data_IF_140429013656
#
_entry.id   IF_140429013656
#
_cell.length_a   1.000
_cell.length_b   1.000
_cell.length_c   1.000
_cell.angle_alpha   90.00
_cell.angle_beta   90.00
_cell.angle_gamma   90.00
#
_symmetry.space_group_name_H-M   'P 1'
#
loop_
_entity.id
_entity.type
_entity.pdbx_description
1 polymer ?
#
# COMPACT_ATOMS: atom_id res chain seq x y z
N UNK A 1 -50.04 26.41 -40.01
CA UNK A 1 -49.26 25.13 -40.20
C UNK A 1 -47.48 25.30 -40.07
N UNK A 2 -47.12 24.54 -39.34
CA UNK A 2 -46.53 23.18 -39.27
C UNK A 2 -44.94 24.16 -39.91
N UNK A 3 -44.18 22.69 -39.12
CA UNK A 3 -43.94 22.16 -38.46
C UNK A 3 -42.62 21.85 -37.67
N UNK A 4 -42.27 20.81 -36.30
CA UNK A 4 -41.32 20.76 -35.28
C UNK A 4 -40.35 19.77 -36.27
N UNK A 5 -38.90 20.15 -35.64
CA UNK A 5 -38.20 19.14 -35.35
C UNK A 5 -36.83 19.03 -36.75
N UNK A 6 -35.72 19.14 -35.95
CA UNK A 6 -34.59 18.19 -36.36
C UNK A 6 -33.76 18.25 -35.24
N UNK A 7 -33.73 17.56 -33.97
CA UNK A 7 -32.70 17.16 -32.93
C UNK A 7 -31.27 16.52 -33.81
N UNK A 8 -30.20 17.16 -34.29
CA UNK A 8 -29.09 16.11 -34.62
C UNK A 8 -28.69 15.32 -34.45
N UNK A 9 -29.36 14.27 -34.56
CA UNK A 9 -28.79 12.72 -33.63
C UNK A 9 -26.71 12.80 -33.48
N UNK A 10 -26.86 12.89 -32.22
CA UNK A 10 -25.38 12.42 -32.02
C UNK A 10 -25.67 11.15 -31.86
N UNK A 11 -25.18 10.23 -32.55
CA UNK A 11 -25.22 9.12 -32.43
C UNK A 11 -24.34 8.13 -31.55
N UNK A 12 -25.02 7.57 -30.66
CA UNK A 12 -23.89 6.94 -29.50
C UNK A 12 -22.94 5.90 -30.32
N UNK A 13 -22.10 5.55 -29.70
CA UNK A 13 -21.16 4.60 -29.96
C UNK A 13 -21.64 3.45 -28.84
N UNK A 14 -22.61 2.72 -29.25
CA UNK A 14 -23.10 1.57 -29.02
C UNK A 14 -21.97 0.45 -28.69
N UNK A 15 -21.91 -0.19 -27.68
CA UNK A 15 -21.37 -1.18 -27.61
C UNK A 15 -19.58 -1.36 -27.00
N UNK A 16 -19.18 -0.30 -25.99
CA UNK A 16 -17.55 -0.98 -25.52
C UNK A 16 -18.55 -1.65 -24.43
N UNK A 17 -18.56 -3.08 -25.01
CA UNK A 17 -18.90 -4.21 -23.87
C UNK A 17 -17.83 -3.97 -23.33
N UNK A 18 -18.10 -3.74 -21.68
CA UNK A 18 -17.16 -3.41 -20.46
C UNK A 18 -17.48 -4.90 -20.02
N UNK A 19 -15.71 -5.57 -20.18
CA UNK A 19 -15.59 -6.93 -20.18
C UNK A 19 -15.81 -6.73 -18.40
N UNK A 20 -16.51 -7.68 -17.98
CA UNK A 20 -17.00 -7.54 -16.69
C UNK A 20 -16.03 -8.00 -15.95
N UNK A 21 -15.55 -7.16 -14.68
CA UNK A 21 -14.81 -7.33 -13.48
C UNK A 21 -13.59 -8.79 -13.94
N UNK A 22 -12.43 -7.66 -14.02
CA UNK A 22 -10.77 -8.37 -14.29
C UNK A 22 -11.16 -9.34 -13.07
N UNK A 23 -10.37 -10.56 -13.13
CA UNK A 23 -10.70 -11.39 -11.86
C UNK A 23 -9.89 -11.02 -11.02
N UNK A 24 -10.94 -11.98 -9.78
CA UNK A 24 -10.23 -11.27 -8.58
C UNK A 24 -8.93 -12.24 -8.29
N UNK A 25 -8.61 -13.22 -9.26
CA UNK A 25 -7.67 -13.71 -9.22
C UNK A 25 -6.77 -12.91 -10.22
N UNK A 26 -7.07 -11.81 -11.14
CA UNK A 26 -5.48 -11.25 -11.57
C UNK A 26 -5.23 -10.18 -10.66
N UNK A 27 -5.90 -9.77 -9.90
CA UNK A 27 -6.14 -8.74 -8.96
C UNK A 27 -4.42 -8.75 -8.08
N UNK A 28 -5.24 -10.63 -7.19
CA UNK A 28 -4.48 -10.99 -6.53
C UNK A 28 -3.09 -11.66 -6.93
N UNK A 29 -3.20 -11.89 -8.16
CA UNK A 29 -2.04 -12.18 -8.90
C UNK A 29 -1.16 -11.21 -9.40
N UNK A 30 -1.49 -9.77 -9.54
CA UNK A 30 -1.04 -8.65 -9.17
C UNK A 30 -0.60 -7.95 -8.36
N UNK A 31 -1.18 -8.01 -6.74
CA UNK A 31 -0.80 -8.02 -5.67
C UNK A 31 0.10 -8.50 -5.43
N UNK A 32 -0.10 -10.32 -5.22
CA UNK A 32 0.80 -10.97 -5.23
C UNK A 32 2.10 -10.79 -6.07
N UNK A 33 2.27 -10.42 -7.15
CA UNK A 33 3.50 -10.19 -8.25
C UNK A 33 4.26 -9.11 -7.80
N UNK A 34 3.38 -8.37 -7.69
CA UNK A 34 4.36 -7.17 -6.90
C UNK A 34 4.67 -6.85 -5.84
N UNK A 35 3.82 -7.78 -4.58
CA UNK A 35 4.85 -8.42 -3.29
C UNK A 35 6.05 -9.29 -3.30
N UNK A 36 5.66 -10.16 -4.27
CA UNK A 36 6.62 -11.42 -4.77
C UNK A 36 8.07 -10.00 -5.57
N UNK A 37 7.95 -9.34 -6.48
CA UNK A 37 8.80 -8.32 -7.15
C UNK A 37 9.48 -7.52 -5.82
N UNK A 38 8.86 -7.16 -5.05
CA UNK A 38 9.21 -6.48 -3.93
C UNK A 38 10.19 -7.23 -2.89
N UNK A 39 9.97 -8.35 -2.83
CA UNK A 39 10.70 -9.93 -1.45
C UNK A 39 11.43 -10.00 -2.93
N UNK A 40 11.70 -10.54 -4.18
CA UNK A 40 12.90 -11.21 -5.16
C UNK A 40 14.11 -10.01 -5.28
N UNK A 41 13.18 -8.28 -5.15
CA UNK A 41 14.40 -6.69 -5.30
C UNK A 41 14.68 -6.69 -4.17
N UNK A 42 14.31 -6.87 -2.71
CA UNK A 42 14.80 -6.50 -1.93
C UNK A 42 15.92 -7.12 -1.03
N UNK A 43 16.54 -8.38 -1.56
CA UNK A 43 17.47 -9.24 -0.66
C UNK A 43 18.33 -9.85 -1.80
N UNK A 44 19.28 -9.92 -1.96
CA UNK A 44 20.33 -10.89 -3.00
C UNK A 44 21.39 -11.68 -1.84
N UNK A 45 21.63 -12.63 -2.16
CA UNK A 45 22.25 -13.52 -1.25
C UNK A 45 23.68 -12.64 -1.14
N UNK A 46 24.31 -11.80 -1.87
CA UNK A 46 25.45 -11.52 -1.29
C UNK A 46 25.28 -10.13 -0.20
N UNK A 47 23.91 -10.18 -0.02
CA UNK A 47 23.37 -9.14 1.21
C UNK A 47 23.14 -9.76 2.89
N UNK A 48 23.57 -11.21 2.79
CA UNK A 48 23.01 -11.66 4.16
C UNK A 48 25.00 -11.79 4.89
N UNK A 49 24.87 -11.45 6.12
CA UNK A 49 25.91 -11.42 6.65
C UNK A 49 25.62 -12.08 8.42
N UNK A 50 26.89 -12.32 8.87
CA UNK A 50 26.73 -12.76 9.93
C UNK A 50 27.08 -11.84 10.68
N UNK A 51 26.02 -12.06 12.21
CA UNK A 51 26.03 -10.64 12.81
C UNK A 51 27.45 -10.34 13.63
N UNK A 52 28.21 -11.82 13.68
CA UNK A 52 29.85 -11.59 14.22
C UNK A 52 30.56 -10.44 13.55
N UNK A 53 30.38 -10.72 11.81
CA UNK A 53 30.91 -9.65 11.10
C UNK A 53 30.85 -8.43 10.97
N UNK A 54 29.78 -8.01 11.11
CA UNK A 54 28.72 -6.95 11.58
C UNK A 54 28.80 -5.69 12.41
N UNK A 55 29.18 -6.97 13.52
CA UNK A 55 30.01 -6.03 14.88
C UNK A 55 31.21 -5.81 14.60
N UNK A 56 32.55 -6.47 14.13
CA UNK A 56 33.52 -6.61 13.86
C UNK A 56 34.05 -5.19 13.33
N UNK A 57 32.99 -4.60 11.47
CA UNK A 57 33.39 -3.92 10.81
C UNK A 57 31.84 -2.79 10.66
N UNK A 58 31.63 -2.67 11.49
CA UNK A 58 30.13 -1.89 12.04
C UNK A 58 30.21 -0.74 10.94
N UNK A 59 31.55 0.00 10.99
CA UNK A 59 31.08 1.18 10.62
C UNK A 59 31.26 1.39 8.58
N UNK A 60 32.24 0.03 8.18
CA UNK A 60 32.13 -0.23 7.18
C UNK A 60 30.69 -0.52 6.76
N UNK A 61 29.75 -1.36 6.85
CA UNK A 61 28.53 -1.45 6.80
C UNK A 61 27.67 -0.72 7.15
N UNK A 62 27.80 0.47 7.59
CA UNK A 62 27.01 1.58 7.77
C UNK A 62 27.28 2.64 6.71
N UNK A 63 28.45 2.58 6.54
CA UNK A 63 28.99 3.32 5.05
C UNK A 63 28.29 2.87 4.06
N UNK A 64 27.95 1.51 3.77
CA UNK A 64 27.93 0.63 2.59
C UNK A 64 26.20 1.35 2.66
N UNK A 65 25.39 0.66 3.52
CA UNK A 65 24.05 1.10 3.76
C UNK A 65 23.45 2.41 3.10
N UNK A 66 24.09 3.31 3.45
CA UNK A 66 23.70 4.73 3.48
C UNK A 66 24.16 5.00 1.92
N UNK A 67 25.47 4.62 1.39
CA UNK A 67 25.87 4.87 -0.19
C UNK A 67 25.08 3.96 -1.21
N UNK A 68 24.58 2.92 -0.43
CA UNK A 68 23.87 2.03 -1.64
C UNK A 68 22.26 1.85 -1.77
N UNK A 69 21.71 2.37 -0.03
CA UNK A 69 20.25 1.86 -0.10
C UNK A 69 19.90 0.88 0.08
N UNK A 70 20.56 -0.25 -0.32
CA UNK A 70 20.52 -1.63 0.14
C UNK A 70 20.32 -2.07 1.78
N UNK A 71 19.21 -2.47 1.94
CA UNK A 71 19.48 -3.59 3.01
C UNK A 71 20.61 -4.85 3.25
N UNK A 72 20.58 -5.26 4.49
CA UNK A 72 21.70 -6.19 4.47
C UNK A 72 20.87 -7.17 5.49
N UNK A 73 20.32 -8.88 5.53
CA UNK A 73 20.45 -9.34 6.21
C UNK A 73 21.80 -10.19 7.52
N UNK A 74 20.89 -9.68 8.49
CA UNK A 74 21.77 -10.79 9.78
C UNK A 74 21.66 -11.68 10.18
N UNK A 75 22.36 -12.69 10.08
CA UNK A 75 22.33 -13.72 10.97
C UNK A 75 22.77 -14.25 12.29
N UNK A 76 21.84 -15.22 12.80
CA UNK A 76 22.41 -15.67 14.04
C UNK A 76 22.22 -17.19 14.17
N UNK A 77 23.56 -18.06 14.65
CA UNK A 77 24.08 -19.32 13.78
C UNK A 77 23.29 -19.71 12.83
N UNK A 78 24.13 -19.21 11.77
CA UNK A 78 23.29 -19.22 10.07
C UNK A 78 21.98 -18.73 9.96
N UNK A 79 21.37 -18.41 10.61
CA UNK A 79 20.20 -17.85 10.47
C UNK A 79 19.58 -16.67 10.23
N UNK A 80 18.96 -16.75 9.21
CA UNK A 80 18.44 -15.19 8.92
C UNK A 80 17.33 -14.64 10.29
N UNK A 81 17.96 -13.32 11.15
CA UNK A 81 17.13 -12.90 12.40
C UNK A 81 16.96 -11.72 12.06
N UNK A 82 17.51 -10.63 11.55
CA UNK A 82 17.26 -8.58 11.59
C UNK A 82 17.79 -8.78 10.08
N UNK A 83 16.91 -7.65 9.68
CA UNK A 83 17.09 -6.95 8.86
C UNK A 83 17.86 -5.06 8.92
N UNK A 84 18.84 -4.80 8.57
CA UNK A 84 19.54 -3.28 8.83
C UNK A 84 19.32 -2.65 7.60
N UNK A 85 19.02 -1.24 7.99
CA UNK A 85 18.92 -0.15 6.69
C UNK A 85 19.09 1.18 7.13
N UNK A 86 19.62 1.77 6.20
CA UNK A 86 19.72 3.19 6.69
C UNK A 86 18.58 3.82 6.77
N UNK A 87 18.47 4.88 7.61
CA UNK A 87 17.14 5.88 8.05
C UNK A 87 16.25 6.17 6.68
N UNK A 88 17.13 6.72 5.97
CA UNK A 88 16.43 7.53 5.10
C UNK A 88 16.23 6.71 3.45
N UNK A 89 16.72 5.65 3.57
CA UNK A 89 15.81 4.44 2.37
C UNK A 89 14.62 3.83 3.47
N UNK A 90 14.52 3.43 4.50
CA UNK A 90 13.53 2.86 5.40
C UNK A 90 12.03 4.22 5.49
N UNK A 91 12.94 5.28 5.81
CA UNK A 91 11.64 6.11 5.28
C UNK A 91 11.13 6.36 4.28
N UNK A 92 12.09 6.39 3.02
CA UNK A 92 10.75 6.43 1.76
C UNK A 92 10.28 5.31 1.15
N UNK A 93 11.07 3.91 1.73
CA UNK A 93 10.23 2.67 1.66
C UNK A 93 8.67 2.98 2.63
N UNK A 94 8.76 3.51 3.83
CA UNK A 94 7.52 3.56 4.43
C UNK A 94 6.85 4.72 4.00
N UNK A 95 7.11 5.74 3.67
CA UNK A 95 6.19 6.29 2.37
C UNK A 95 5.58 6.10 1.16
N UNK A 96 6.52 4.91 0.81
CA UNK A 96 5.53 4.32 -0.77
C UNK A 96 4.82 3.43 0.04
N UNK A 97 4.41 2.58 1.05
CA UNK A 97 3.87 1.94 1.62
C UNK A 97 3.24 2.45 1.82
N UNK A 98 2.90 3.81 2.31
CA UNK A 98 2.15 4.48 2.96
C UNK A 98 0.74 5.31 1.71
N UNK A 99 1.60 5.59 0.85
CA UNK A 99 1.18 6.10 -0.48
C UNK A 99 0.17 4.93 -1.12
N UNK A 100 0.83 3.43 -1.23
CA UNK A 100 -0.22 2.88 -2.07
C UNK A 100 -1.39 1.88 -0.92
N UNK A 101 -1.03 2.63 0.29
CA UNK A 101 -2.54 2.41 1.37
C UNK A 101 -3.16 3.14 0.73
N UNK A 102 -3.02 4.22 0.55
CA UNK A 102 -4.15 5.68 0.14
C UNK A 102 -4.43 4.97 -1.14
N UNK A 103 -4.01 4.63 -1.62
CA UNK A 103 -4.64 5.20 -3.28
C UNK A 103 -5.64 2.95 -3.06
N UNK A 104 -5.02 2.57 -2.49
CA UNK A 104 -6.71 0.87 -1.99
C UNK A 104 -7.37 1.53 -1.28
N UNK A 105 -6.82 2.30 -0.55
CA UNK A 105 -8.62 3.08 0.57
C UNK A 105 -9.13 3.70 -0.47
N UNK A 106 -8.60 5.04 -1.37
CA UNK A 106 -9.49 5.44 -2.34
C UNK A 106 -10.23 4.53 -3.35
N UNK A 107 -9.34 3.50 -3.74
CA UNK A 107 -10.19 2.78 -4.94
C UNK A 107 -11.36 1.90 -4.33
N UNK A 108 -11.26 1.34 -3.39
CA UNK A 108 -12.23 0.84 -2.50
C UNK A 108 -13.26 1.57 -2.04
N UNK A 109 -12.83 2.81 -1.79
CA UNK A 109 -14.28 3.71 -1.59
C UNK A 109 -15.10 4.08 -2.66
N UNK A 110 -14.09 4.02 -3.33
CA UNK A 110 -15.08 4.22 -5.05
C UNK A 110 -15.95 3.53 -6.01
N UNK A 111 -15.15 1.77 -5.27
CA UNK A 111 -16.12 0.79 -5.08
C UNK A 111 -17.58 0.70 -4.58
N UNK A 112 -17.09 1.14 -3.38
CA UNK A 112 -18.43 0.84 -2.75
C UNK A 112 -19.53 2.11 -2.76
N UNK A 113 -18.98 3.17 -3.40
CA UNK A 113 -19.93 4.05 -3.90
C UNK A 113 -20.53 3.56 -4.81
N UNK A 114 -19.62 3.19 -6.09
CA UNK A 114 -20.71 2.35 -6.93
C UNK A 114 -21.72 1.42 -6.70
N UNK A 115 -21.30 0.46 -5.59
CA UNK A 115 -22.05 -0.61 -5.00
C UNK A 115 -23.68 0.10 -4.45
N UNK A 116 -23.35 1.57 -4.11
CA UNK A 116 -24.28 1.88 -3.01
C UNK A 116 -23.94 1.60 -1.49
N UNK A 117 -22.69 0.90 -1.20
CA UNK A 117 -22.46 1.18 0.01
C UNK A 117 -22.07 2.68 1.00
N UNK A 118 -23.09 3.42 0.84
CA UNK A 118 -22.82 4.67 1.42
C UNK A 118 -24.22 5.02 2.42
N UNK A 119 -23.43 5.59 3.01
CA UNK A 119 -24.11 6.49 4.63
C UNK A 119 -24.47 7.98 4.26
N UNK A 120 -25.61 8.56 5.08
CA UNK A 120 -25.75 10.02 5.02
C UNK A 120 -24.96 10.37 6.32
N UNK A 121 -24.47 11.83 6.16
CA UNK A 121 -23.64 12.14 7.13
C UNK A 121 -24.15 12.09 8.64
N UNK A 122 -25.54 11.85 9.20
CA UNK A 122 -26.01 12.19 10.40
C UNK A 122 -25.76 11.21 11.02
N UNK A 123 -26.27 9.72 10.54
CA UNK A 123 -25.72 8.16 10.70
C UNK A 123 -24.07 7.99 10.93
N UNK A 124 -23.19 8.65 9.99
CA UNK A 124 -21.96 8.60 10.55
C UNK A 124 -21.88 9.22 11.58
N UNK A 125 -21.83 10.59 12.17
CA UNK A 125 -21.50 11.20 13.03
C UNK A 125 -22.09 10.41 14.32
N UNK A 126 -23.33 10.17 14.46
CA UNK A 126 -23.94 9.67 15.26
C UNK A 126 -22.75 8.53 16.02
N UNK A 127 -22.47 7.19 14.28
CA UNK A 127 -21.83 6.10 15.06
C UNK A 127 -20.77 6.39 15.46
N UNK A 128 -20.11 7.49 14.69
CA UNK A 128 -18.50 7.82 15.31
C UNK A 128 -19.05 8.16 16.26
N UNK A 129 -18.99 9.07 16.67
CA UNK A 129 -19.28 9.72 17.93
C UNK A 129 -19.39 8.86 19.05
N UNK A 130 -20.38 7.89 19.06
CA UNK A 130 -20.49 6.39 20.21
C UNK A 130 -19.77 5.19 20.47
N UNK A 131 -18.74 5.48 19.42
CA UNK A 131 -17.46 4.60 19.02
C UNK A 131 -16.48 5.73 19.84
N UNK A 132 -16.27 6.78 19.59
CA UNK A 132 -15.24 7.65 20.40
C UNK A 132 -15.50 7.76 21.96
N UNK A 133 -16.57 7.43 22.47
CA UNK A 133 -17.15 7.83 24.12
C UNK A 133 -16.84 6.19 24.36
N UNK A 134 -16.79 4.69 23.53
CA UNK A 134 -16.14 4.09 24.05
C UNK A 134 -14.35 3.38 24.60
N UNK A 135 -14.00 5.07 24.00
CA UNK A 135 -12.66 3.98 23.50
C UNK A 135 -12.07 4.84 25.46
N UNK A 136 -11.25 3.96 26.04
CA UNK A 136 -10.16 4.31 27.45
C UNK A 136 -10.04 5.52 27.17
N UNK A 137 -10.49 6.23 28.09
CA UNK A 137 -9.59 7.79 28.42
C UNK A 137 -8.28 7.65 29.00
N UNK A 138 -7.31 7.78 28.04
CA UNK A 138 -6.06 8.37 28.56
C UNK A 138 -5.72 8.79 29.80
N UNK A 139 -4.83 7.64 30.71
CA UNK A 139 -4.49 8.02 31.96
C UNK A 139 -3.79 9.29 31.99
N UNK A 140 -3.99 10.24 32.69
CA UNK A 140 -2.92 11.03 32.42
C UNK A 140 -1.45 11.00 33.39
N UNK A 141 -0.56 10.29 32.64
CA UNK A 141 1.05 10.15 33.16
C UNK A 141 1.23 11.19 34.45
N UNK A 142 1.54 11.16 35.34
CA UNK A 142 2.19 11.75 36.12
C UNK A 142 3.34 11.81 35.84
#
# INVERSE_FOLDING_TARGET
>A
MARRGAFTSYQRPTTLRLRKIADSRRALLCFIAAIKHLENAMFQPPDIRPLTEFQREAKAHIARLKKTGKPEILTVNGRAAVVVQDASSYQKLRELADRARDIAAIESALADVKAGKVQDFESFASDSRKALQRLPKKRKSA
#
